data_IF_230741902603
#
_entry.id   IF_230741902603
#
_cell.length_a   1.000
_cell.length_b   1.000
_cell.length_c   1.000
_cell.angle_alpha   90.00
_cell.angle_beta   90.00
_cell.angle_gamma   90.00
#
_symmetry.space_group_name_H-M   'P 1'
#
loop_
_entity.id
_entity.type
_entity.pdbx_description
1 polymer ?
#
# COMPACT_ATOMS: atom_id res chain seq x y z
N UNK A 1 -19.86 10.45 4.37
CA UNK A 1 -19.29 9.88 3.16
C UNK A 1 -19.52 8.43 3.16
N UNK A 2 -20.19 7.58 2.69
CA UNK A 2 -20.61 5.94 3.66
C UNK A 2 -19.05 5.49 2.36
N UNK A 3 -17.49 5.74 2.85
CA UNK A 3 -16.75 4.80 2.94
C UNK A 3 -16.26 4.04 4.04
N UNK A 4 -15.23 2.85 4.17
CA UNK A 4 -14.76 2.56 5.54
C UNK A 4 -13.26 1.98 5.65
N UNK A 5 -12.69 2.30 6.03
CA UNK A 5 -11.19 1.65 6.12
C UNK A 5 -10.90 0.95 7.35
N UNK A 6 -10.84 -0.09 6.80
CA UNK A 6 -10.83 -1.16 8.09
C UNK A 6 -8.90 -1.43 7.96
N UNK A 7 -8.09 -1.59 8.80
CA UNK A 7 -6.77 -1.82 8.96
C UNK A 7 -6.59 -3.64 10.12
N UNK A 8 -5.98 -4.00 9.13
CA UNK A 8 -5.99 -5.58 10.05
C UNK A 8 -4.57 -5.57 9.99
N UNK A 9 -4.14 -6.12 11.69
CA UNK A 9 -2.45 -6.03 11.64
C UNK A 9 -2.64 -7.91 11.74
N UNK A 10 -1.62 -8.70 10.84
CA UNK A 10 -2.02 -9.88 10.04
C UNK A 10 -0.20 -10.34 10.40
N UNK A 11 -0.42 -11.92 10.38
CA UNK A 11 0.78 -12.77 10.68
C UNK A 11 1.69 -12.50 11.81
N UNK A 12 3.13 -12.57 11.62
CA UNK A 12 4.19 -12.20 12.98
C UNK A 12 4.99 -11.67 12.13
N UNK A 13 4.97 -11.05 10.63
CA UNK A 13 5.80 -10.11 9.67
C UNK A 13 5.28 -8.62 10.47
N UNK A 14 3.94 -8.28 11.28
CA UNK A 14 3.89 -6.90 11.05
C UNK A 14 3.26 -6.51 9.97
N UNK A 15 2.52 -7.40 9.34
CA UNK A 15 1.62 -7.00 7.79
C UNK A 15 0.13 -6.01 8.66
N UNK A 16 0.37 -5.02 7.65
CA UNK A 16 -1.10 -4.72 7.38
C UNK A 16 -1.85 -5.09 6.30
N UNK A 17 -2.89 -5.36 6.42
CA UNK A 17 -4.17 -5.85 5.36
C UNK A 17 -5.09 -5.01 5.62
N UNK A 18 -5.53 -4.24 4.44
CA UNK A 18 -6.74 -3.11 4.36
C UNK A 18 -8.12 -4.08 3.91
N UNK A 19 -9.03 -3.57 4.65
CA UNK A 19 -10.44 -4.02 4.01
C UNK A 19 -11.00 -2.40 3.36
N UNK A 20 -10.98 -1.36 1.90
CA UNK A 20 -11.63 -0.52 1.62
C UNK A 20 -13.03 -0.30 1.58
N UNK A 21 -14.08 -0.14 1.85
CA UNK A 21 -15.33 -0.31 1.77
C UNK A 21 -16.19 0.99 1.12
N UNK A 22 -17.13 0.56 -0.03
CA UNK A 22 -18.27 1.64 -0.37
C UNK A 22 -19.33 0.82 0.70
N UNK A 23 -19.77 1.33 1.35
CA UNK A 23 -20.81 1.08 2.92
C UNK A 23 -21.92 1.15 1.85
N UNK A 24 -22.61 2.12 0.97
CA UNK A 24 -23.61 2.17 0.52
C UNK A 24 -23.94 1.35 -0.67
N UNK A 25 -22.72 0.72 -1.18
CA UNK A 25 -22.97 -0.14 -2.28
C UNK A 25 -22.74 -1.73 -2.09
N UNK A 26 -22.66 -1.56 -0.67
CA UNK A 26 -21.61 -3.35 0.21
C UNK A 26 -20.70 -3.66 -0.75
N UNK A 27 -20.11 -2.89 -1.29
CA UNK A 27 -18.60 -3.52 -1.98
C UNK A 27 -17.09 -2.84 -1.15
N UNK A 28 -16.26 -4.18 -1.88
CA UNK A 28 -15.29 -3.59 -1.02
C UNK A 28 -13.93 -4.01 -1.87
N UNK A 29 -12.32 -3.36 -1.66
CA UNK A 29 -11.14 -4.10 -1.94
C UNK A 29 -10.55 -4.32 -1.03
N UNK A 30 -9.66 -5.27 -0.96
CA UNK A 30 -8.59 -5.92 0.24
C UNK A 30 -7.64 -5.67 -0.68
N UNK A 31 -6.38 -5.02 0.62
CA UNK A 31 -5.14 -4.53 0.09
C UNK A 31 -4.09 -5.36 0.90
N UNK A 32 -3.35 -6.06 0.21
CA UNK A 32 -2.30 -7.28 0.61
C UNK A 32 -2.58 -8.33 1.55
N UNK A 33 -4.37 -9.16 1.31
CA UNK A 33 -4.41 -9.71 1.60
C UNK A 33 -2.92 -10.80 1.80
N UNK A 34 -3.07 -11.28 3.36
CA UNK A 34 -1.74 -12.08 4.00
C UNK A 34 -1.62 -13.08 4.47
N UNK A 35 -1.52 -13.24 5.70
CA UNK A 35 -2.33 -14.28 6.75
C UNK A 35 -3.66 -13.59 7.64
N UNK A 36 -3.89 -14.49 8.31
CA UNK A 36 -4.99 -14.57 9.55
C UNK A 36 -6.47 -14.15 8.32
N UNK A 37 -6.51 -14.70 7.01
CA UNK A 37 -7.59 -14.32 6.48
C UNK A 37 -8.70 -14.74 6.87
N UNK A 38 -8.93 -15.03 7.94
CA UNK A 38 -10.89 -15.21 8.55
C UNK A 38 -10.93 -14.12 9.11
N UNK A 39 -10.24 -13.43 9.72
CA UNK A 39 -10.62 -11.98 9.96
C UNK A 39 -11.31 -11.16 9.29
N UNK A 40 -10.35 -11.45 7.65
CA UNK A 40 -11.22 -10.52 6.50
C UNK A 40 -12.25 -10.90 6.24
N UNK A 41 -12.42 -12.25 6.05
CA UNK A 41 -13.57 -12.83 5.65
C UNK A 41 -15.13 -12.65 6.55
N UNK A 42 -14.44 -12.61 8.17
CA UNK A 42 -15.36 -12.43 9.44
C UNK A 42 -15.82 -10.76 8.70
N UNK A 43 -14.86 -9.67 8.94
CA UNK A 43 -15.40 -8.56 8.50
C UNK A 43 -16.10 -8.20 7.29
N UNK A 44 -15.48 -8.87 6.14
CA UNK A 44 -16.74 -8.66 5.06
C UNK A 44 -18.35 -9.20 5.26
N UNK A 45 -18.24 -10.58 6.02
CA UNK A 45 -19.69 -11.27 6.12
C UNK A 45 -20.65 -10.46 7.42
N UNK A 46 -20.25 -9.91 8.65
CA UNK A 46 -20.31 -8.86 9.53
C UNK A 46 -20.87 -7.33 8.94
N UNK A 47 -19.85 -6.82 8.05
CA UNK A 47 -20.16 -5.82 7.23
C UNK A 47 -21.06 -5.65 5.91
N UNK A 48 -21.69 -7.13 5.62
CA UNK A 48 -22.53 -7.63 4.34
C UNK A 48 -21.35 -6.57 3.48
N UNK A 49 -20.41 -6.69 2.88
CA UNK A 49 -19.81 -6.67 1.78
C UNK A 49 -19.25 -7.43 1.16
N UNK A 50 -19.53 -7.20 -0.08
CA UNK A 50 -18.87 -8.13 -1.53
C UNK A 50 -17.24 -7.64 -1.60
N UNK A 51 -16.23 -8.82 -1.44
CA UNK A 51 -14.87 -8.01 -2.08
C UNK A 51 -14.83 -8.44 -3.70
N UNK A 52 -14.85 -7.00 -4.20
CA UNK A 52 -15.11 -6.85 -5.84
C UNK A 52 -13.13 -7.03 -6.31
N UNK A 53 -12.02 -6.52 -5.20
CA UNK A 53 -10.75 -6.10 -5.85
C UNK A 53 -9.99 -6.85 -4.83
N UNK A 54 -9.20 -7.69 -5.16
CA UNK A 54 -7.48 -7.96 -4.27
C UNK A 54 -6.76 -6.85 -5.29
N UNK A 55 -6.13 -6.12 -4.46
CA UNK A 55 -5.21 -5.05 -4.33
C UNK A 55 -3.99 -5.35 -3.90
N UNK A 56 -2.59 -5.47 -4.89
CA UNK A 56 -1.44 -5.48 -4.55
C UNK A 56 -0.38 -4.51 -4.54
N UNK A 57 -0.03 -4.47 -3.09
CA UNK A 57 0.72 -2.96 -3.50
C UNK A 57 2.17 -3.30 -4.22
N UNK A 58 2.55 -4.53 -3.67
CA UNK A 58 3.96 -4.73 -4.67
C UNK A 58 3.89 -6.66 -4.18
N UNK A 59 4.75 -6.77 -5.00
CA UNK A 59 4.52 -8.69 -5.59
C UNK A 59 5.21 -9.59 -4.33
N UNK A 60 6.07 -8.89 -3.18
CA UNK A 60 7.21 -9.54 -2.48
C UNK A 60 5.82 -10.96 -1.51
N UNK A 61 6.19 -12.03 -0.96
CA UNK A 61 5.15 -13.28 -1.04
C UNK A 61 4.43 -12.69 0.47
N UNK A 62 4.57 -11.66 1.09
CA UNK A 62 4.20 -11.37 2.55
C UNK A 62 2.83 -10.11 2.10
N UNK A 63 2.89 -9.52 1.08
CA UNK A 63 1.37 -8.88 0.85
C UNK A 63 0.65 -9.82 0.08
N UNK A 64 1.08 -10.97 -0.68
CA UNK A 64 0.19 -11.58 -1.93
C UNK A 64 -0.26 -13.01 -1.40
N UNK A 65 0.37 -13.79 -0.37
CA UNK A 65 0.21 -15.07 0.37
C UNK A 65 -1.05 -15.21 0.36
N UNK A 66 -2.13 -14.13 0.64
CA UNK A 66 -3.63 -14.49 0.16
C UNK A 66 -4.25 -14.67 -0.84
N UNK A 67 -3.80 -14.35 -1.50
CA UNK A 67 -4.61 -13.73 -2.99
C UNK A 67 -5.28 -14.74 -3.58
N UNK A 68 -4.91 -16.03 -3.66
CA UNK A 68 -5.82 -17.12 -4.05
C UNK A 68 -6.69 -17.68 -3.48
N UNK A 69 -6.50 -17.68 -2.20
CA UNK A 69 -7.76 -18.26 -1.22
C UNK A 69 -8.43 -17.15 -1.20
N UNK A 70 -8.28 -15.77 -1.40
CA UNK A 70 -9.39 -14.53 -0.76
C UNK A 70 -10.17 -14.64 -2.75
N UNK A 71 -9.64 -14.82 -3.22
CA UNK A 71 -9.69 -15.20 -4.91
C UNK A 71 -10.75 -16.01 -5.23
N UNK A 72 -10.13 -17.02 -4.62
CA UNK A 72 -11.15 -18.46 -4.22
C UNK A 72 -12.16 -18.34 -3.92
N UNK A 73 -12.20 -18.10 -2.57
CA UNK A 73 -13.43 -17.62 -1.76
C UNK A 73 -14.41 -16.95 -2.21
N UNK A 74 -14.24 -15.44 -2.68
CA UNK A 74 -14.78 -13.74 -2.72
C UNK A 74 -15.47 -14.16 -4.08
N UNK A 75 -14.63 -14.67 -5.22
CA UNK A 75 -14.24 -13.78 -6.52
C UNK A 75 -13.89 -13.09 -7.04
N UNK A 76 -13.31 -12.37 -6.19
CA UNK A 76 -12.55 -11.04 -6.43
C UNK A 76 -11.06 -11.08 -7.46
N UNK A 77 -10.96 -9.94 -7.92
CA UNK A 77 -10.32 -10.44 -9.41
C UNK A 77 -9.11 -9.13 -8.71
N UNK A 78 -8.14 -9.99 -8.74
CA UNK A 78 -6.34 -9.56 -8.28
C UNK A 78 -6.10 -8.18 -9.44
N UNK A 79 -5.58 -6.87 -8.96
CA UNK A 79 -5.23 -6.24 -9.29
C UNK A 79 -3.42 -6.22 -9.30
N UNK A 80 -2.55 -5.89 -9.81
CA UNK A 80 -1.13 -5.57 -9.44
C UNK A 80 -0.78 -4.69 -10.82
N UNK A 81 0.71 -3.71 -9.88
CA UNK A 81 1.58 -2.78 -11.51
C UNK A 81 1.86 -3.97 -11.93
N UNK A 82 1.77 -3.31 -13.55
CA UNK A 82 1.98 -3.65 -15.02
C UNK A 82 3.11 -4.38 -14.86
N UNK A 83 4.42 -4.24 -13.84
CA UNK A 83 5.30 -4.31 -13.41
C UNK A 83 5.49 -6.35 -12.41
N UNK A 84 4.83 -5.64 -12.05
CA UNK A 84 4.41 -7.38 -11.17
C UNK A 84 4.83 -8.72 -12.15
N UNK A 85 5.74 -9.19 -11.47
CA UNK A 85 6.52 -10.50 -11.96
C UNK A 85 5.11 -11.78 -12.26
N UNK A 86 4.22 -11.33 -11.31
CA UNK A 86 3.27 -12.24 -10.49
C UNK A 86 1.53 -12.27 -11.19
N UNK A 87 1.07 -13.56 -11.51
CA UNK A 87 -0.20 -13.61 -12.35
C UNK A 87 -1.49 -12.47 -12.07
N UNK A 88 -2.19 -11.84 -12.80
CA UNK A 88 -3.05 -10.81 -12.24
C UNK A 88 -4.17 -10.66 -13.33
N UNK A 89 -5.27 -10.53 -12.68
CA UNK A 89 -6.61 -10.13 -13.54
C UNK A 89 -6.46 -8.94 -14.19
N UNK A 90 -5.80 -7.78 -13.56
CA UNK A 90 -5.81 -6.49 -14.04
C UNK A 90 -4.83 -6.04 -14.13
N UNK A 91 -4.01 -5.29 -14.93
CA UNK A 91 -2.77 -4.68 -15.11
C UNK A 91 -3.02 -2.97 -14.64
N UNK A 92 -2.31 -2.47 -14.43
CA UNK A 92 -2.17 -0.82 -13.87
C UNK A 92 -1.11 0.08 -13.74
N UNK A 93 -1.31 1.14 -14.10
CA UNK A 93 -0.02 2.03 -14.07
C UNK A 93 0.10 3.42 -13.66
N UNK A 94 0.39 4.04 -13.47
CA UNK A 94 0.59 5.37 -12.95
C UNK A 94 -0.86 6.13 -13.13
N UNK A 95 -1.20 6.67 -12.62
CA UNK A 95 -2.32 7.64 -12.33
C UNK A 95 -3.24 6.91 -12.95
N UNK A 96 -3.84 5.75 -13.08
CA UNK A 96 -4.99 4.11 -13.53
C UNK A 96 -5.73 4.90 -12.29
N UNK A 97 -7.08 4.71 -11.90
CA UNK A 97 -8.71 4.80 -11.37
C UNK A 97 -8.78 3.62 -11.00
N UNK A 98 -8.65 2.93 -10.03
CA UNK A 98 -9.18 1.19 -9.37
C UNK A 98 -10.87 2.01 -8.67
N UNK A 99 -11.57 1.52 -9.01
CA UNK A 99 -13.35 2.25 -8.28
C UNK A 99 -13.84 0.92 -7.53
N UNK A 100 -13.93 1.21 -6.36
CA UNK A 100 -15.21 0.16 -5.71
C UNK A 100 -16.79 0.89 -5.64
N UNK A 101 -16.91 0.74 -6.00
CA UNK A 101 -18.17 1.53 -6.50
C UNK A 101 -18.13 2.84 -6.49
N UNK A 102 -18.27 4.36 -5.42
CA UNK A 102 -18.34 4.95 -5.51
C UNK A 102 -17.26 5.58 -5.10
N UNK A 103 -16.12 4.65 -4.41
CA UNK A 103 -14.73 4.90 -3.95
C UNK A 103 -13.93 4.71 -4.85
N UNK A 104 -13.00 5.76 -5.27
CA UNK A 104 -12.14 5.75 -5.96
C UNK A 104 -10.79 5.45 -5.98
N UNK A 105 -9.74 5.10 -5.93
CA UNK A 105 -8.26 4.56 -5.62
C UNK A 105 -7.50 4.99 -6.60
N UNK A 106 -6.44 6.20 -6.81
CA UNK A 106 -5.50 6.62 -7.51
C UNK A 106 -4.42 5.87 -7.60
N UNK A 107 -3.99 5.23 -8.32
CA UNK A 107 -2.39 4.68 -8.29
C UNK A 107 -1.51 5.23 -8.75
N UNK A 108 -0.07 5.43 -7.78
CA UNK A 108 0.97 6.54 -8.11
C UNK A 108 1.77 4.87 -7.70
N UNK A 109 2.80 5.13 -8.90
CA UNK A 109 3.73 4.08 -8.80
C UNK A 109 4.85 4.76 -8.41
N UNK A 110 5.29 3.97 -7.39
CA UNK A 110 6.30 4.37 -6.52
C UNK A 110 7.40 3.28 -6.37
N UNK A 111 8.67 2.97 -7.68
CA UNK A 111 9.70 1.72 -7.54
C UNK A 111 10.67 2.16 -6.37
N UNK A 112 11.08 1.51 -5.71
CA UNK A 112 12.64 1.54 -5.18
C UNK A 112 12.27 0.37 -4.09
N UNK A 113 11.40 -0.22 -3.66
CA UNK A 113 11.56 -1.39 -2.27
C UNK A 113 11.37 -2.19 -3.48
N UNK A 114 10.81 -2.25 -4.50
CA UNK A 114 10.21 -3.18 -5.24
C UNK A 114 9.90 -2.39 -7.10
N UNK A 115 10.23 -3.05 -7.69
CA UNK A 115 10.03 -2.67 -9.46
C UNK A 115 8.53 -2.22 -9.72
N UNK A 116 7.58 -3.03 -9.08
CA UNK A 116 6.03 -2.70 -8.78
C UNK A 116 5.92 -2.18 -7.89
N UNK A 117 6.60 -1.74 -7.11
CA UNK A 117 5.40 -0.96 -5.80
C UNK A 117 4.74 -0.02 -6.36
N UNK A 118 3.66 0.54 -5.52
CA UNK A 118 2.69 1.51 -5.72
C UNK A 118 2.04 1.66 -4.43
N UNK A 119 1.52 2.98 -4.20
CA UNK A 119 0.41 3.85 -3.38
C UNK A 119 -0.85 4.08 -4.02
N UNK A 120 -1.33 3.65 -3.50
CA UNK A 120 -2.84 3.89 -3.46
C UNK A 120 -3.84 5.15 -2.72
N UNK A 121 -4.25 6.48 -3.75
CA UNK A 121 -4.60 7.31 -3.03
C UNK A 121 -6.14 7.36 -3.11
N UNK A 122 -6.65 7.81 -1.52
CA UNK A 122 -7.96 7.94 -2.23
C UNK A 122 -8.04 9.90 -1.70
N UNK A 123 -8.47 10.52 -2.39
CA UNK A 123 -8.45 11.67 -2.64
C UNK A 123 -8.42 12.54 -1.80
N UNK A 124 -7.90 13.44 -0.59
CA UNK A 124 -7.97 14.44 0.24
C UNK A 124 -8.41 13.79 1.63
N UNK A 125 -8.36 12.18 1.63
CA UNK A 125 -8.05 11.63 2.48
C UNK A 125 -6.69 10.59 3.03
N UNK A 126 -6.75 9.92 2.57
CA UNK A 126 -5.75 8.36 2.44
C UNK A 126 -4.52 8.26 1.85
N UNK A 127 -3.47 8.01 1.93
CA UNK A 127 -2.53 6.68 1.02
C UNK A 127 -2.22 5.83 2.00
N UNK A 128 -2.46 4.47 0.50
CA UNK A 128 -1.57 3.15 1.33
C UNK A 128 -0.25 2.67 0.77
N UNK A 129 0.67 3.08 1.43
CA UNK A 129 1.85 3.28 0.88
C UNK A 129 2.48 2.20 0.80
N UNK A 130 2.42 0.93 1.05
CA UNK A 130 3.00 -0.27 0.77
C UNK A 130 3.95 -0.29 1.86
N UNK A 131 5.21 -0.66 1.06
CA UNK A 131 6.59 -0.63 1.85
C UNK A 131 7.69 -0.06 0.73
N UNK A 132 6.78 1.75 0.20
CA UNK A 132 7.24 2.80 0.39
C UNK A 132 7.46 3.36 1.03
N UNK A 133 6.82 3.81 2.12
CA UNK A 133 6.32 4.67 3.37
C UNK A 133 6.04 4.14 4.44
N UNK A 134 6.88 3.93 6.15
CA UNK A 134 6.51 3.43 6.99
C UNK A 134 6.25 4.70 7.40
N UNK A 135 5.62 4.58 9.01
CA UNK A 135 5.64 5.54 10.23
C UNK A 135 7.35 5.61 10.71
N UNK A 136 7.68 6.57 10.17
CA UNK A 136 9.43 7.14 10.83
C UNK A 136 10.43 6.57 10.19
N UNK A 137 9.83 5.57 8.84
CA UNK A 137 10.84 4.26 8.32
C UNK A 137 10.54 4.36 7.03
N UNK A 138 11.16 3.35 5.83
CA UNK A 138 11.06 3.36 4.73
C UNK A 138 10.98 1.66 4.56
N UNK A 139 10.76 0.89 3.08
CA UNK A 139 10.86 0.34 3.05
C UNK A 139 12.40 -0.38 2.88
N UNK A 140 13.35 -1.33 2.86
CA UNK A 140 14.21 -1.95 2.76
C UNK A 140 14.79 -1.83 0.77
N UNK A 141 15.98 -1.71 0.76
CA UNK A 141 16.19 -1.10 -0.87
C UNK A 141 17.27 -2.43 -1.33
N UNK A 142 17.37 -3.34 -0.17
CA UNK A 142 18.50 -4.46 -0.78
C UNK A 142 17.82 -6.09 -0.77
N UNK A 143 16.68 -6.00 -1.25
CA UNK A 143 16.47 -6.96 -1.66
C UNK A 143 16.51 -7.11 -3.21
N UNK A 144 16.00 -8.36 -3.99
CA UNK A 144 15.60 -8.68 -5.56
C UNK A 144 14.89 -7.51 -5.88
N UNK A 145 15.20 -6.81 -7.16
CA UNK A 145 14.32 -5.76 -7.73
C UNK A 145 14.34 -4.36 -6.88
N UNK A 146 15.21 -4.02 -5.72
CA UNK A 146 15.40 -2.95 -4.87
C UNK A 146 16.35 -1.65 -5.50
N UNK A 147 16.01 -0.43 -5.29
CA UNK A 147 16.59 0.38 -5.58
C UNK A 147 16.73 1.65 -5.07
N UNK A 148 17.66 2.16 -4.78
CA UNK A 148 17.64 3.03 -3.87
C UNK A 148 17.63 4.69 -4.57
N UNK A 149 17.78 4.74 -5.48
CA UNK A 149 17.72 6.07 -6.86
C UNK A 149 15.97 5.95 -7.01
N UNK A 150 15.50 4.65 -7.37
CA UNK A 150 14.26 4.90 -7.94
C UNK A 150 13.69 5.06 -6.34
N UNK A 151 13.49 4.47 -5.00
CA UNK A 151 13.44 4.84 -4.01
C UNK A 151 13.70 6.32 -3.76
N UNK A 152 14.95 7.06 -3.62
CA UNK A 152 14.64 8.28 -3.52
C UNK A 152 13.68 9.35 -4.66
N UNK A 153 13.63 9.22 -5.81
CA UNK A 153 12.58 9.71 -6.75
C UNK A 153 11.29 9.60 -6.29
N UNK A 154 11.10 7.98 -5.61
CA UNK A 154 9.66 8.06 -5.39
C UNK A 154 8.96 8.71 -4.31
N UNK A 155 10.13 8.77 -3.43
CA UNK A 155 9.75 9.93 -1.95
C UNK A 155 10.18 11.32 -2.29
N UNK A 156 10.97 11.56 -2.41
CA UNK A 156 11.04 13.17 -2.81
C UNK A 156 10.07 13.78 -4.04
N UNK A 157 10.24 12.87 -5.16
CA UNK A 157 9.70 13.36 -6.02
C UNK A 157 7.41 13.14 -6.29
N UNK A 158 7.49 12.58 -5.56
CA UNK A 158 5.83 11.74 -5.62
C UNK A 158 5.79 11.91 -4.73
N UNK A 159 6.21 11.04 -3.13
CA UNK A 159 5.21 11.36 -1.77
C UNK A 159 5.28 12.19 -1.42
N UNK A 160 6.40 12.87 -1.04
CA UNK A 160 6.67 13.86 -0.40
C UNK A 160 6.05 15.66 -1.35
N UNK A 161 5.21 15.22 -2.33
CA UNK A 161 4.58 16.04 -2.59
C UNK A 161 3.07 16.14 -2.48
N UNK A 162 2.27 14.76 -2.10
CA UNK A 162 1.25 14.85 -1.51
C UNK A 162 0.74 15.52 -0.93
N UNK A 163 -0.49 15.94 -0.32
CA UNK A 163 -1.05 16.75 0.47
C UNK A 163 -0.59 16.48 1.98
N UNK A 164 -0.45 17.19 2.85
CA UNK A 164 0.01 17.17 3.92
C UNK A 164 -0.73 16.38 5.11
N UNK A 165 -2.00 16.76 4.71
CA UNK A 165 -3.11 15.47 5.37
C UNK A 165 -3.44 14.73 5.08
N UNK A 166 -2.86 13.61 4.24
CA UNK A 166 -3.40 12.52 3.92
C UNK A 166 -2.93 11.77 4.84
N UNK A 167 -3.51 11.04 5.85
CA UNK A 167 -3.65 9.57 6.35
C UNK A 167 -2.51 8.65 5.88
N UNK A 168 -1.84 8.42 6.28
CA UNK A 168 -0.55 7.42 5.53
C UNK A 168 -0.54 5.87 6.45
N UNK A 169 -1.04 4.73 5.65
CA UNK A 169 -1.36 3.96 5.94
C UNK A 169 -0.34 2.62 5.41
N UNK A 170 0.50 2.81 6.01
CA UNK A 170 1.82 1.76 5.47
C UNK A 170 1.69 -0.12 5.60
N UNK A 171 2.30 -0.77 4.66
CA UNK A 171 2.58 -1.80 4.81
C UNK A 171 2.63 -2.54 6.28
N UNK A 172 3.54 -2.28 7.11
CA UNK A 172 3.38 -2.90 8.30
C UNK A 172 3.83 -1.92 9.69
N UNK A 173 3.64 -2.54 11.07
CA UNK A 173 3.45 -2.06 11.79
C UNK A 173 4.98 -2.21 12.94
N UNK A 174 5.90 -1.35 11.88
CA UNK A 174 7.17 -0.92 12.21
C UNK A 174 7.12 0.07 13.11
N UNK A 175 6.32 1.16 13.48
CA UNK A 175 6.41 2.27 13.70
C UNK A 175 5.94 2.09 15.29
N UNK A 176 6.15 3.64 15.91
CA UNK A 176 5.18 4.11 16.70
C UNK A 176 3.97 3.97 16.97
N UNK A 177 3.30 4.31 16.05
CA UNK A 177 1.89 3.98 15.50
C UNK A 177 1.90 3.74 14.48
N UNK A 178 0.08 2.92 14.31
CA UNK A 178 -0.48 2.37 13.25
C UNK A 178 -0.67 3.19 11.81
N UNK A 179 -0.07 4.42 12.24
CA UNK A 179 -0.68 5.26 11.16
C UNK A 179 0.35 6.70 11.35
N UNK A 180 -0.17 7.40 10.15
CA UNK A 180 0.98 8.91 10.27
C UNK A 180 -0.12 9.75 9.53
N UNK A 181 0.88 10.57 8.99
CA UNK A 181 0.31 11.64 7.61
C UNK A 181 1.34 12.28 6.90
N UNK A 182 1.33 12.63 6.21
CA UNK A 182 1.96 12.70 5.21
C UNK A 182 3.23 14.29 5.68
N UNK A 183 2.35 15.08 6.04
CA UNK A 183 2.96 16.11 7.20
C UNK A 183 3.61 15.63 8.32
N UNK A 184 3.49 15.15 8.85
CA UNK A 184 4.39 14.05 10.22
C UNK A 184 5.72 13.38 9.46
N UNK A 185 5.53 12.96 8.58
CA UNK A 185 6.42 12.05 7.75
C UNK A 185 7.49 13.01 7.40
N UNK A 186 7.32 13.87 6.55
CA UNK A 186 8.12 14.98 5.97
C UNK A 186 8.76 15.33 7.07
N UNK A 187 8.52 15.74 8.32
CA UNK A 187 9.00 16.41 9.48
C UNK A 187 10.05 15.39 10.44
N UNK A 188 9.75 14.13 10.47
CA UNK A 188 10.08 13.20 11.41
C UNK A 188 11.19 11.95 10.83
N UNK A 189 10.27 11.77 9.18
CA UNK A 189 11.05 10.31 8.91
C UNK A 189 12.60 10.67 8.63
N UNK A 190 13.25 9.67 8.51
CA UNK A 190 14.64 10.45 8.82
C UNK A 190 14.93 10.25 7.29
N UNK A 191 14.25 9.38 6.71
CA UNK A 191 14.55 9.12 4.94
C UNK A 191 14.10 9.82 4.58
N UNK A 192 12.74 10.71 4.49
CA UNK A 192 12.58 11.98 4.27
C UNK A 192 13.26 13.63 4.41
N UNK A 193 14.31 13.56 5.14
CA UNK A 193 15.27 14.14 5.81
C UNK A 193 16.27 14.76 5.13
N UNK A 194 16.41 13.83 4.17
CA UNK A 194 17.95 14.08 3.28
C UNK A 194 17.92 15.26 2.37
N UNK A 195 18.76 16.17 2.32
CA UNK A 195 19.19 17.69 1.65
C UNK A 195 19.47 16.87 -0.12
N UNK A 196 19.68 15.98 -0.39
CA UNK A 196 20.07 15.17 -1.51
C UNK A 196 20.23 14.52 -2.19
N UNK A 197 20.29 13.52 -3.15
CA UNK A 197 20.47 11.84 -2.98
C UNK A 197 21.19 11.23 -2.54
N UNK A 198 22.53 12.01 -2.90
CA UNK A 198 23.92 11.86 -2.50
C UNK A 198 23.57 11.42 -1.05
N UNK A 199 23.10 12.47 -0.01
CA UNK A 199 22.79 12.27 1.43
C UNK A 199 22.22 10.89 1.95
N UNK A 200 21.31 11.40 1.02
CA UNK A 200 19.94 9.97 0.97
C UNK A 200 20.59 8.51 0.82
N UNK A 201 21.53 8.45 -0.28
CA UNK A 201 21.74 6.92 -0.56
C UNK A 201 23.23 6.83 0.42
N UNK A 202 23.38 7.52 0.66
CA UNK A 202 24.86 7.49 2.31
C UNK A 202 23.75 7.41 3.56
N UNK A 203 22.87 7.51 3.99
CA UNK A 203 21.70 6.78 4.94
C UNK A 203 21.51 5.70 4.93
N UNK A 204 20.57 5.06 3.33
CA UNK A 204 20.70 4.16 2.79
C UNK A 204 21.90 3.17 2.94
N UNK A 205 23.28 3.07 3.18
CA UNK A 205 24.30 2.35 3.32
C UNK A 205 24.81 2.30 1.38
N UNK A 206 24.20 3.17 1.01
CA UNK A 206 24.54 2.97 -0.35
C UNK A 206 25.68 3.95 -1.41
N UNK A 207 26.82 3.31 -1.18
CA UNK A 207 28.04 4.74 -0.92
C UNK A 207 29.34 4.09 -1.83
#
# INVERSE_FOLDING_TARGET
MNKGIHQLKVGNMANFTYVISDIQNHLAAIVDPSWDLQEIFQLLTEKKLKAKHIINTHSHFDHVYGNDEVAKVTGATVIQHSNSPLPKDISVVENDIISIGSVSLRVLHTPGHSEDSICLIIDKEAVFTGDTLFVGNIGRIDLPGGNPKDMYLSLYGKVSALDDQLTVYPGHDYGSFPVSTIGKEKQMNFALRAKSESEFLAFMGVG
#
